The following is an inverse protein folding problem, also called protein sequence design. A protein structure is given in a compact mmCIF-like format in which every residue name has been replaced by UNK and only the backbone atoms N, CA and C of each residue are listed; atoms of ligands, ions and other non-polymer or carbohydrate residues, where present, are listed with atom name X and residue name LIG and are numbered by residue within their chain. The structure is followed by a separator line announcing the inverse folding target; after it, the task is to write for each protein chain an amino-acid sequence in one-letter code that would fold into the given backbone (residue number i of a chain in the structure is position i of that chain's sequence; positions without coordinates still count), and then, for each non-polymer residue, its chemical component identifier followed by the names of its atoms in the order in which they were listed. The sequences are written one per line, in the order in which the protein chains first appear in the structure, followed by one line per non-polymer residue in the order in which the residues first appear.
data_IF_445766475958
#
_entry.id   IF_445766475958
#
_cell.length_a   1.000
_cell.length_b   1.000
_cell.length_c   1.000
_cell.angle_alpha   90.00
_cell.angle_beta   90.00
_cell.angle_gamma   90.00
#
_symmetry.space_group_name_H-M   'P 1'
#
loop_
_entity.id
_entity.type
_entity.pdbx_description
1 polymer ?
#
# COMPACT_ATOMS: atom_id res chain seq x y z
N UNK A 1 -25.23 -6.17 -25.51
CA UNK A 1 -24.21 -6.32 -25.18
C UNK A 1 -24.44 -5.81 -23.00
N UNK A 2 -23.90 -7.48 -22.84
CA UNK A 2 -24.47 -7.46 -21.78
C UNK A 2 -23.23 -7.48 -20.74
N UNK A 3 -23.34 -5.95 -20.22
CA UNK A 3 -21.53 -5.76 -19.20
C UNK A 3 -22.41 -6.17 -17.84
N UNK A 4 -22.08 -7.58 -17.68
CA UNK A 4 -22.18 -8.53 -16.30
C UNK A 4 -20.77 -7.90 -16.04
N UNK A 5 -19.80 -7.23 -15.10
CA UNK A 5 -18.50 -7.13 -15.08
C UNK A 5 -18.85 -6.95 -13.24
N UNK A 6 -19.08 -7.75 -12.65
CA UNK A 6 -19.15 -8.49 -11.22
C UNK A 6 -19.29 -6.59 -10.24
N UNK A 7 -20.49 -6.50 -9.89
CA UNK A 7 -20.61 -5.16 -8.65
C UNK A 7 -19.38 -5.76 -7.56
N UNK A 8 -19.21 -7.07 -6.94
CA UNK A 8 -18.39 -7.17 -5.67
C UNK A 8 -16.74 -6.86 -5.81
N UNK A 9 -16.66 -7.32 -7.39
CA UNK A 9 -15.21 -7.05 -7.57
C UNK A 9 -14.69 -5.66 -7.75
N UNK A 10 -15.88 -5.09 -8.38
CA UNK A 10 -15.55 -3.42 -8.59
C UNK A 10 -15.20 -2.96 -7.40
N UNK A 11 -16.39 -2.98 -6.23
CA UNK A 11 -16.21 -2.87 -4.70
C UNK A 11 -15.05 -2.95 -4.24
N UNK A 12 -14.97 -3.99 -4.12
CA UNK A 12 -13.37 -4.79 -3.75
C UNK A 12 -12.29 -3.74 -3.59
N UNK A 13 -12.26 -3.72 -5.20
CA UNK A 13 -10.65 -2.95 -5.85
C UNK A 13 -11.20 -1.51 -5.25
N UNK A 14 -12.03 -0.78 -5.62
CA UNK A 14 -12.20 0.85 -5.19
C UNK A 14 -11.80 0.96 -3.55
N UNK A 15 -12.45 -0.64 -2.71
CA UNK A 15 -12.15 -0.40 -0.81
C UNK A 15 -10.55 -0.43 -1.12
N UNK A 16 -9.67 -1.40 -2.07
CA UNK A 16 -7.84 -1.13 -2.22
C UNK A 16 -7.83 -0.32 -2.27
N UNK A 17 -7.89 0.87 -3.36
CA UNK A 17 -7.58 1.41 -3.48
C UNK A 17 -7.53 2.90 -2.93
N UNK A 18 -8.72 3.00 -2.06
CA UNK A 18 -8.90 3.79 -0.82
C UNK A 18 -8.09 3.79 0.17
N UNK A 19 -7.40 2.23 0.67
CA UNK A 19 -6.77 1.95 1.59
C UNK A 19 -5.43 2.40 1.18
N UNK A 20 -4.90 2.02 0.50
CA UNK A 20 -3.62 2.65 -0.46
C UNK A 20 -3.64 3.99 -0.32
N UNK A 21 -4.42 4.82 -0.86
CA UNK A 21 -4.55 6.07 -0.88
C UNK A 21 -4.48 6.76 0.78
N UNK A 22 -5.19 6.35 1.54
CA UNK A 22 -4.68 6.81 2.85
C UNK A 22 -3.71 6.63 3.44
N UNK A 23 -2.73 5.99 2.85
CA UNK A 23 -1.25 5.78 3.10
C UNK A 23 -0.64 7.03 3.41
N UNK A 24 -0.08 7.65 3.90
CA UNK A 24 1.05 9.12 4.30
C UNK A 24 2.29 8.28 3.09
N UNK A 25 2.72 9.96 2.74
CA UNK A 25 3.72 9.72 1.38
C UNK A 25 4.80 9.80 2.74
N UNK A 26 6.07 8.66 2.62
CA UNK A 26 6.80 8.48 3.53
C UNK A 26 8.26 9.65 3.32
N UNK A 27 8.87 10.46 4.29
CA UNK A 27 10.00 11.09 3.64
C UNK A 27 10.94 10.09 3.74
N UNK A 28 12.02 11.04 3.29
CA UNK A 28 13.34 10.24 2.76
C UNK A 28 13.80 10.09 4.17
N UNK A 29 13.90 10.86 5.27
CA UNK A 29 14.21 10.31 6.73
C UNK A 29 13.70 9.06 7.63
N UNK A 30 12.09 9.12 7.13
CA UNK A 30 11.33 7.60 7.43
C UNK A 30 11.73 6.71 7.14
N UNK A 31 11.99 6.53 5.41
CA UNK A 31 12.34 5.77 4.47
C UNK A 31 13.82 4.38 5.01
N UNK A 32 14.82 5.79 5.57
CA UNK A 32 16.23 5.45 6.22
C UNK A 32 15.64 5.08 7.44
N UNK A 33 15.34 5.26 8.12
CA UNK A 33 14.64 4.51 9.49
C UNK A 33 14.18 3.21 9.44
N UNK A 34 13.01 3.23 8.57
CA UNK A 34 12.21 1.96 8.12
C UNK A 34 13.27 0.47 7.62
N UNK A 35 13.93 1.12 6.56
CA UNK A 35 15.33 0.39 6.33
C UNK A 35 16.08 -0.42 7.24
N UNK A 36 16.68 0.91 8.35
CA UNK A 36 17.09 0.04 9.45
C UNK A 36 16.90 -1.09 10.21
N UNK A 37 15.34 -0.81 10.37
CA UNK A 37 14.76 -1.65 11.42
C UNK A 37 14.11 -2.88 10.77
N UNK A 38 13.81 -3.09 9.16
CA UNK A 38 14.09 -3.97 8.20
C UNK A 38 15.26 -4.85 8.66
N UNK A 39 16.16 -4.08 8.75
CA UNK A 39 17.81 -4.94 8.86
C UNK A 39 17.63 -5.43 10.00
N UNK A 40 17.18 -5.23 10.43
CA UNK A 40 16.97 -5.50 12.06
C UNK A 40 16.08 -6.87 12.62
N UNK A 41 14.99 -7.15 11.15
CA UNK A 41 14.01 -8.07 11.55
C UNK A 41 12.54 -7.74 11.82
N UNK A 42 12.88 -5.90 11.82
CA UNK A 42 11.22 -5.75 12.03
C UNK A 42 10.12 -6.18 10.67
N UNK A 43 9.15 -6.84 10.58
CA UNK A 43 8.43 -6.79 9.81
C UNK A 43 7.15 -6.06 9.77
N UNK A 44 6.90 -4.91 10.63
CA UNK A 44 6.03 -4.19 10.55
C UNK A 44 6.64 -3.01 9.92
N UNK A 45 8.01 -2.48 10.00
CA UNK A 45 8.51 -1.63 9.05
C UNK A 45 8.70 -1.94 7.82
N UNK A 46 8.99 -3.76 7.38
CA UNK A 46 8.74 -3.71 5.83
C UNK A 46 7.09 -3.70 5.69
N UNK A 47 5.90 -4.13 6.54
CA UNK A 47 5.08 -3.62 5.87
C UNK A 47 4.70 -2.35 5.75
N UNK A 48 5.13 -1.52 6.14
CA UNK A 48 4.77 0.04 6.40
C UNK A 48 5.36 0.82 5.31
N UNK A 49 6.85 0.18 4.95
CA UNK A 49 7.26 0.88 3.76
C UNK A 49 6.81 -0.04 2.27
N UNK A 50 6.55 -1.19 2.31
CA UNK A 50 5.62 -1.70 1.55
C UNK A 50 4.29 -1.09 0.95
N UNK A 51 3.30 -0.99 1.93
CA UNK A 51 2.20 -0.32 1.76
C UNK A 51 2.48 1.28 1.32
N UNK A 52 3.55 1.80 2.06
CA UNK A 52 3.55 3.19 1.16
C UNK A 52 4.27 3.15 -0.11
N UNK A 53 4.97 2.05 -0.77
CA UNK A 53 5.35 2.35 -2.07
C UNK A 53 4.10 1.64 -2.83
N UNK A 54 2.79 0.85 -2.23
CA UNK A 54 1.93 0.40 -3.55
C UNK A 54 1.50 1.30 -3.86
N UNK A 55 1.15 2.65 -3.95
CA UNK A 55 0.45 3.83 -4.00
C UNK A 55 1.45 4.25 -5.93
N UNK A 56 2.75 3.55 -5.88
CA UNK A 56 3.69 4.17 -7.29
C UNK A 56 3.36 3.07 -8.27
N UNK A 57 2.72 1.95 -7.98
CA UNK A 57 2.68 1.19 -8.79
C UNK A 57 0.57 0.64 -9.14
N UNK A 58 0.08 1.36 -8.95
CA UNK A 58 -1.40 0.99 -9.54
C UNK A 58 -1.11 2.60 -10.37
#
# INVERSE_FOLDING_TARGET
MIKYSDSRESQSLDKYLQEISEVPLLSPEDEIELARQIKKGDTQALEKLTRANLRFVV
#
